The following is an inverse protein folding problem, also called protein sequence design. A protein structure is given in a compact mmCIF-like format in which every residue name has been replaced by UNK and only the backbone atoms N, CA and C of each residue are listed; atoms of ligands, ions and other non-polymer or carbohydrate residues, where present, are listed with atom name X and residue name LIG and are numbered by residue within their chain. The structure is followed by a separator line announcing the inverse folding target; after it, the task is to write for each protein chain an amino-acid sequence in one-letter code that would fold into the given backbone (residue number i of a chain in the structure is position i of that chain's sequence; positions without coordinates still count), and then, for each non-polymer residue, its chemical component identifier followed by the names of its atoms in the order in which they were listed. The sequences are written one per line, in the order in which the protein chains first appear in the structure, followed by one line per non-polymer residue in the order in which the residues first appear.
data_IF_474071012862
#
_entry.id   IF_474071012862
#
_cell.length_a   1.000
_cell.length_b   1.000
_cell.length_c   1.000
_cell.angle_alpha   90.00
_cell.angle_beta   90.00
_cell.angle_gamma   90.00
#
_symmetry.space_group_name_H-M   'P 1'
#
loop_
_entity.id
_entity.type
_entity.pdbx_description
1 polymer ?
#
# COMPACT_ATOMS: atom_id res chain seq x y z
N UNK A 1 6.47 9.51 -16.70
CA UNK A 1 6.43 8.96 -15.76
C UNK A 1 7.87 7.92 -15.42
N UNK A 2 8.07 6.61 -16.32
CA UNK A 2 8.94 5.51 -16.31
C UNK A 2 10.59 6.01 -15.87
N UNK A 3 10.82 7.71 -16.18
CA UNK A 3 12.24 7.45 -16.07
C UNK A 3 12.17 8.06 -14.25
N UNK A 4 11.14 8.34 -13.78
CA UNK A 4 10.91 8.13 -12.46
C UNK A 4 11.44 6.78 -11.52
N UNK A 5 10.39 5.98 -12.18
CA UNK A 5 10.60 4.35 -11.36
C UNK A 5 11.22 3.80 -11.67
N UNK A 6 11.60 3.58 -13.24
CA UNK A 6 12.95 2.59 -13.87
C UNK A 6 13.60 3.89 -14.59
N UNK A 7 14.90 4.24 -13.72
CA UNK A 7 15.91 5.05 -14.36
C UNK A 7 17.13 4.32 -14.35
N UNK A 8 17.95 4.53 -15.55
CA UNK A 8 19.17 3.37 -15.95
C UNK A 8 20.94 4.61 -15.28
N UNK A 9 19.99 5.71 -14.79
CA UNK A 9 21.11 7.05 -14.39
C UNK A 9 20.73 7.78 -13.37
N UNK A 10 20.94 8.14 -12.35
CA UNK A 10 20.82 8.78 -11.18
C UNK A 10 21.95 10.00 -10.91
N UNK A 11 21.55 11.28 -10.80
CA UNK A 11 22.08 12.43 -10.12
C UNK A 11 21.36 12.15 -8.49
N UNK A 12 22.72 12.62 -7.91
CA UNK A 12 22.23 13.00 -6.56
C UNK A 12 22.78 14.60 -5.95
N UNK A 13 21.73 15.64 -6.15
CA UNK A 13 22.36 16.80 -6.06
C UNK A 13 22.10 17.18 -4.79
N UNK A 14 23.17 17.63 -4.27
CA UNK A 14 23.33 17.83 -2.67
C UNK A 14 24.21 16.18 -1.94
N UNK A 15 24.21 15.09 -2.79
CA UNK A 15 25.52 14.68 -2.19
C UNK A 15 26.36 14.48 -1.04
N UNK A 16 26.59 13.42 0.08
CA UNK A 16 27.52 13.74 0.71
C UNK A 16 28.02 12.34 1.37
N UNK A 17 28.81 12.79 1.70
CA UNK A 17 29.36 11.76 2.76
C UNK A 17 29.41 11.97 4.55
N UNK A 18 29.32 13.12 4.92
CA UNK A 18 28.55 13.46 5.73
C UNK A 18 27.58 13.09 6.55
N UNK A 19 27.47 12.13 7.29
CA UNK A 19 26.08 11.52 7.88
C UNK A 19 25.37 12.40 8.48
N UNK A 20 25.53 13.37 8.92
CA UNK A 20 24.29 14.73 9.37
C UNK A 20 23.72 15.14 8.59
N UNK A 21 23.75 14.83 6.75
CA UNK A 21 23.40 15.75 5.63
C UNK A 21 22.35 14.66 5.19
N UNK A 22 21.24 15.06 5.07
CA UNK A 22 20.33 14.27 3.84
C UNK A 22 20.88 13.69 2.39
N UNK A 23 21.55 14.22 2.05
CA UNK A 23 22.51 13.73 0.94
C UNK A 23 22.95 12.55 1.19
N UNK A 24 23.86 12.48 2.65
CA UNK A 24 24.12 11.31 2.37
C UNK A 24 23.08 9.96 2.84
N UNK A 25 21.91 10.10 3.75
CA UNK A 25 21.26 9.33 3.34
C UNK A 25 20.69 8.70 2.18
N UNK A 26 20.60 9.55 0.97
CA UNK A 26 19.80 9.22 -0.08
C UNK A 26 20.70 8.86 -1.18
N UNK A 27 22.10 8.84 -0.69
CA UNK A 27 23.32 7.76 -1.31
C UNK A 27 23.61 7.14 -0.57
N UNK A 28 23.34 6.11 0.63
CA UNK A 28 23.24 5.27 1.30
C UNK A 28 22.00 4.45 1.20
N UNK A 29 20.74 5.26 0.68
CA UNK A 29 19.83 4.83 0.17
C UNK A 29 19.64 3.77 -0.98
N UNK A 30 20.69 4.47 -2.31
CA UNK A 30 21.27 3.82 -3.56
C UNK A 30 22.01 3.03 -3.77
N UNK A 31 23.03 2.88 -2.70
CA UNK A 31 24.15 2.28 -2.57
C UNK A 31 24.08 1.42 -1.29
N UNK A 32 23.73 1.10 -0.46
CA UNK A 32 23.24 -0.08 0.13
C UNK A 32 21.87 -0.59 0.03
N UNK A 33 20.70 -0.18 -0.52
CA UNK A 33 19.89 -0.79 -1.15
C UNK A 33 20.16 -1.86 -2.49
N UNK A 34 20.73 -1.19 -2.94
CA UNK A 34 21.70 -2.16 -3.95
C UNK A 34 21.14 -1.82 -5.25
N UNK A 35 21.00 -0.73 -5.37
CA UNK A 35 20.63 -0.01 -6.95
C UNK A 35 21.62 -0.16 -8.16
N UNK A 36 21.03 -0.72 -8.93
CA UNK A 36 22.33 -0.88 -10.10
C UNK A 36 22.56 -0.17 -11.61
N UNK A 37 21.81 0.77 -11.33
CA UNK A 37 21.94 2.06 -12.77
C UNK A 37 23.43 2.65 -12.28
N UNK A 38 23.68 3.68 -12.87
CA UNK A 38 24.09 4.21 -13.06
C UNK A 38 24.29 5.32 -11.81
N UNK A 39 24.87 5.82 -11.12
CA UNK A 39 25.04 7.09 -9.93
C UNK A 39 26.00 8.35 -10.38
N UNK A 40 25.06 9.56 -9.56
CA UNK A 40 25.78 10.76 -10.00
C UNK A 40 26.16 11.19 -9.33
N UNK A 41 27.32 11.19 -8.22
CA UNK A 41 27.15 11.82 -6.91
C UNK A 41 27.43 13.62 -7.74
N UNK A 42 26.78 14.74 -7.47
CA UNK A 42 26.80 15.91 -7.70
C UNK A 42 27.08 16.90 -6.06
N UNK A 43 27.91 17.16 -5.89
CA UNK A 43 28.51 17.96 -4.70
C UNK A 43 30.11 18.87 -5.17
N UNK A 44 29.84 20.36 -5.07
CA UNK A 44 30.92 20.97 -5.64
C UNK A 44 32.38 20.93 -4.91
N UNK A 45 31.81 20.64 -3.71
CA UNK A 45 33.24 20.34 -2.87
C UNK A 45 33.85 19.06 -2.50
N UNK A 46 33.23 18.18 -3.19
CA UNK A 46 33.87 16.49 -2.61
C UNK A 46 34.28 15.94 -4.94
N UNK A 47 35.68 15.50 -4.38
CA UNK A 47 35.96 14.33 -5.66
C UNK A 47 35.20 13.34 -5.46
N UNK A 48 34.98 12.70 -4.52
CA UNK A 48 34.32 11.27 -4.54
C UNK A 48 33.13 11.16 -3.09
N UNK A 49 32.47 10.45 -3.26
CA UNK A 49 31.03 10.21 -2.39
C UNK A 49 30.73 8.79 -2.51
N UNK A 50 30.76 8.36 -1.60
CA UNK A 50 31.02 6.67 -1.20
C UNK A 50 31.35 5.96 -2.16
N UNK A 51 32.97 6.53 -2.70
CA UNK A 51 33.97 5.72 -3.18
C UNK A 51 33.70 5.82 -4.51
N UNK A 52 32.39 6.81 -5.39
CA UNK A 52 32.04 6.80 -6.53
C UNK A 52 32.41 8.71 -6.67
N UNK A 53 33.01 8.78 -7.95
CA UNK A 53 33.42 9.92 -8.29
C UNK A 53 32.55 11.16 -8.02
N UNK A 54 32.67 12.36 -7.65
CA UNK A 54 31.85 13.21 -7.59
C UNK A 54 31.88 14.19 -9.03
N UNK A 55 30.51 15.29 -9.33
CA UNK A 55 30.58 16.29 -10.32
C UNK A 55 30.48 17.54 -9.53
N UNK A 56 30.77 19.05 -9.56
CA UNK A 56 30.30 19.86 -9.22
C UNK A 56 29.67 20.35 -9.70
N UNK A 57 28.96 20.08 -10.65
CA UNK A 57 26.88 20.15 -11.47
C UNK A 57 26.44 18.87 -12.24
N UNK A 58 25.43 19.19 -12.38
CA UNK A 58 24.93 17.68 -13.54
C UNK A 58 25.30 18.20 -14.86
N UNK A 59 25.69 19.16 -15.71
CA UNK A 59 25.97 19.53 -16.91
C UNK A 59 27.59 19.07 -16.88
N UNK A 60 28.81 19.30 -15.56
CA UNK A 60 29.84 18.92 -15.63
C UNK A 60 29.77 17.79 -15.93
N UNK A 61 28.95 16.77 -15.26
CA UNK A 61 29.01 15.16 -15.46
C UNK A 61 29.25 14.62 -16.83
N UNK A 62 28.31 15.55 -17.87
CA UNK A 62 28.12 15.09 -19.15
C UNK A 62 27.61 13.64 -19.59
N UNK A 63 27.20 13.42 -18.24
CA UNK A 63 26.37 11.52 -18.21
C UNK A 63 24.82 11.79 -17.95
N UNK A 64 24.35 11.27 -19.39
CA UNK A 64 22.65 11.37 -19.39
C UNK A 64 21.99 10.98 -18.45
N UNK A 65 21.06 12.15 -17.66
CA UNK A 65 20.67 11.73 -16.53
C UNK A 65 19.07 10.80 -16.76
N UNK A 66 18.60 10.07 -16.43
CA UNK A 66 17.64 9.81 -16.44
C UNK A 66 16.35 10.32 -15.20
N UNK A 67 16.73 10.19 -13.81
CA UNK A 67 16.36 10.75 -12.32
C UNK A 67 17.26 11.63 -11.70
N UNK A 68 16.72 12.64 -11.49
CA UNK A 68 17.90 13.66 -10.23
C UNK A 68 16.93 13.81 -8.73
N UNK A 69 17.92 13.39 -8.01
CA UNK A 69 17.12 13.63 -6.86
C UNK A 69 17.89 14.89 -6.10
N UNK A 70 17.20 15.82 -5.67
CA UNK A 70 17.44 17.08 -5.03
C UNK A 70 17.05 16.96 -3.75
N UNK A 71 18.51 17.61 -3.30
CA UNK A 71 18.33 17.58 -1.68
C UNK A 71 19.89 18.72 -0.99
N UNK A 72 19.04 20.00 -1.50
CA UNK A 72 19.79 21.18 -1.37
C UNK A 72 19.11 22.21 -0.48
N UNK A 73 19.45 23.51 0.08
CA UNK A 73 18.63 24.05 0.43
C UNK A 73 17.79 24.68 -0.64
N UNK A 74 16.59 25.15 -0.22
CA UNK A 74 15.39 25.72 -1.42
C UNK A 74 16.00 27.03 -1.88
N UNK A 75 16.76 27.72 -1.35
CA UNK A 75 17.01 28.91 -2.66
C UNK A 75 18.43 28.79 -3.41
N UNK A 76 18.71 27.70 -3.58
CA UNK A 76 19.26 26.90 -4.72
C UNK A 76 18.58 26.37 -5.78
N UNK A 77 17.36 25.21 -5.50
CA UNK A 77 16.67 24.70 -6.25
C UNK A 77 15.99 25.08 -7.81
N UNK A 78 15.77 26.59 -7.67
CA UNK A 78 15.50 26.99 -8.89
C UNK A 78 16.63 27.06 -9.77
N UNK A 79 17.66 27.16 -8.94
CA UNK A 79 19.37 27.02 -10.26
C UNK A 79 19.24 25.90 -10.65
N UNK A 80 18.81 24.73 -9.53
CA UNK A 80 19.60 23.32 -9.69
C UNK A 80 18.23 22.79 -11.25
N UNK A 81 16.58 23.38 -10.68
CA UNK A 81 16.06 23.17 -11.81
C UNK A 81 16.48 23.52 -13.32
N UNK A 82 17.05 24.79 -13.52
CA UNK A 82 16.91 25.56 -14.73
C UNK A 82 18.31 24.99 -15.07
N UNK A 83 19.57 23.86 -14.52
CA UNK A 83 20.19 23.31 -15.15
C UNK A 83 19.83 21.80 -15.28
N UNK A 84 19.07 21.40 -14.62
CA UNK A 84 18.43 19.88 -14.79
C UNK A 84 17.53 19.56 -16.05
N UNK A 85 17.06 21.05 -16.55
CA UNK A 85 16.39 21.52 -17.86
C UNK A 85 16.99 21.60 -19.02
N UNK A 86 18.06 22.36 -18.65
CA UNK A 86 19.52 22.54 -19.98
C UNK A 86 19.94 20.94 -20.12
N UNK A 87 20.42 20.16 -19.05
CA UNK A 87 20.67 19.08 -19.04
C UNK A 87 19.76 17.93 -19.17
N UNK A 88 18.72 18.08 -20.19
CA UNK A 88 17.31 17.40 -20.31
C UNK A 88 17.31 16.22 -19.35
N UNK A 89 17.63 16.49 -18.10
CA UNK A 89 17.19 15.42 -17.17
C UNK A 89 15.37 15.10 -17.23
N UNK A 90 15.35 14.03 -17.36
CA UNK A 90 14.47 13.52 -17.60
C UNK A 90 12.62 12.97 -16.49
N UNK A 91 13.47 13.09 -15.34
CA UNK A 91 12.12 13.32 -13.80
C UNK A 91 13.00 13.42 -12.83
N UNK A 92 12.58 14.10 -12.09
CA UNK A 92 13.22 14.87 -10.70
C UNK A 92 12.19 14.15 -9.22
N UNK A 93 12.71 13.74 -8.13
CA UNK A 93 12.46 14.09 -6.82
C UNK A 93 12.99 15.18 -5.91
N UNK A 94 12.18 15.76 -5.44
CA UNK A 94 12.66 17.24 -5.09
C UNK A 94 12.34 17.07 -3.50
N UNK A 95 13.29 16.27 -3.06
CA UNK A 95 12.98 16.24 -1.34
C UNK A 95 13.28 17.85 -0.45
N UNK A 96 14.03 18.72 -0.96
CA UNK A 96 14.04 19.79 -0.12
C UNK A 96 13.03 20.29 0.08
N UNK A 97 12.68 20.74 1.34
CA UNK A 97 11.72 21.63 2.04
C UNK A 97 11.77 22.81 2.17
N UNK A 98 10.90 23.97 2.31
CA UNK A 98 11.08 25.59 2.55
C UNK A 98 9.96 26.21 1.22
N UNK A 99 9.02 25.76 1.05
CA UNK A 99 8.14 26.38 -0.05
C UNK A 99 6.55 26.61 0.54
N UNK A 100 5.67 26.43 -0.09
CA UNK A 100 4.40 26.66 -0.15
C UNK A 100 3.88 25.83 1.51
N UNK A 101 4.63 25.29 1.81
CA UNK A 101 4.01 24.78 3.55
C UNK A 101 4.48 25.64 4.38
N UNK A 102 5.41 26.40 4.46
CA UNK A 102 5.99 27.05 5.39
C UNK A 102 5.13 28.53 6.04
N UNK A 103 5.33 29.04 7.15
CA UNK A 103 4.34 30.27 6.95
C UNK A 103 5.25 31.08 6.88
N UNK A 104 5.75 31.45 5.51
CA UNK A 104 6.67 32.45 5.06
C UNK A 104 5.99 32.53 3.67
N UNK A 105 5.22 33.79 2.94
CA UNK A 105 4.80 34.30 2.11
C UNK A 105 5.77 33.82 0.92
N UNK A 106 7.21 34.26 0.94
CA UNK A 106 8.13 33.46 0.26
C UNK A 106 8.65 32.44 -0.39
N UNK A 107 7.90 31.52 0.48
CA UNK A 107 7.72 30.26 0.13
C UNK A 107 6.92 29.92 -0.90
N UNK A 108 5.96 30.68 -1.16
CA UNK A 108 4.43 30.30 -2.03
C UNK A 108 5.25 31.01 -3.66
N UNK A 109 5.88 31.94 -3.21
CA UNK A 109 6.81 32.39 -4.44
C UNK A 109 7.83 31.58 -5.12
N UNK A 110 8.39 31.12 -4.06
CA UNK A 110 9.50 30.49 -4.48
C UNK A 110 9.25 28.56 -5.15
N UNK A 111 7.86 28.31 -4.78
CA UNK A 111 7.06 27.26 -5.24
C UNK A 111 6.78 27.27 -6.74
N UNK A 112 5.69 28.56 -6.56
CA UNK A 112 5.39 28.88 -8.10
C UNK A 112 6.57 29.11 -9.22
N UNK A 113 7.98 29.78 -8.99
CA UNK A 113 9.40 29.81 -9.51
C UNK A 113 9.30 28.54 -10.24
N UNK A 114 9.51 27.63 -8.88
CA UNK A 114 10.18 26.28 -9.57
C UNK A 114 9.16 25.67 -10.71
N UNK A 115 7.75 25.19 -10.17
CA UNK A 115 6.51 25.37 -10.79
C UNK A 115 7.03 25.23 -12.48
N UNK A 116 6.92 26.66 -12.65
CA UNK A 116 6.90 27.21 -13.92
C UNK A 116 8.36 26.99 -14.61
N UNK A 117 9.46 26.60 -14.16
CA UNK A 117 10.63 25.84 -14.38
C UNK A 117 10.14 24.79 -15.17
N UNK A 118 9.80 24.18 -13.89
CA UNK A 118 9.86 22.09 -14.58
C UNK A 118 8.92 21.93 -15.56
N UNK A 119 7.32 23.05 -15.35
CA UNK A 119 5.88 22.63 -16.47
C UNK A 119 6.64 23.20 -18.10
N UNK A 120 7.74 23.98 -18.28
CA UNK A 120 7.99 24.62 -18.99
C UNK A 120 9.05 23.39 -19.67
N UNK A 121 10.19 22.99 -18.56
CA UNK A 121 10.65 22.09 -19.08
C UNK A 121 9.90 20.58 -19.53
N UNK A 122 9.21 20.54 -19.27
CA UNK A 122 7.99 18.90 -19.08
C UNK A 122 8.43 17.90 -19.14
N UNK A 123 9.17 18.33 -17.28
CA UNK A 123 9.98 17.51 -16.56
C UNK A 123 9.08 16.94 -15.66
N UNK A 124 8.85 16.02 -15.33
CA UNK A 124 7.69 15.31 -13.85
C UNK A 124 8.27 15.48 -12.71
N UNK A 125 7.93 16.13 -11.66
CA UNK A 125 8.57 16.75 -10.43
C UNK A 125 7.54 15.72 -9.29
N UNK A 126 8.21 14.42 -8.32
CA UNK A 126 7.68 14.13 -6.93
C UNK A 126 8.25 15.25 -6.17
N UNK A 127 7.31 15.83 -5.22
CA UNK A 127 7.53 17.19 -4.23
C UNK A 127 7.22 18.33 -4.65
N UNK A 128 8.23 19.28 -4.33
CA UNK A 128 9.13 19.43 -2.92
C UNK A 128 8.37 19.08 -1.57
N UNK A 129 9.56 19.19 -0.56
CA UNK A 129 8.57 18.45 0.70
C UNK A 129 8.07 16.87 0.56
N UNK A 130 9.31 16.20 0.54
CA UNK A 130 9.01 14.59 0.06
C UNK A 130 9.89 14.03 1.15
N UNK A 131 9.73 13.06 1.57
CA UNK A 131 10.89 11.87 1.58
C UNK A 131 11.65 11.19 0.46
N UNK A 132 10.72 11.30 -0.39
CA UNK A 132 10.84 11.03 -1.98
C UNK A 132 10.26 9.42 -2.26
N UNK A 133 10.98 8.84 -3.18
CA UNK A 133 10.09 7.56 -3.56
C UNK A 133 10.96 5.82 -3.44
N UNK A 134 10.37 4.88 -3.71
CA UNK A 134 11.33 3.84 -3.66
C UNK A 134 10.02 2.96 -4.57
N UNK A 135 11.28 2.56 -6.04
CA UNK A 135 10.44 1.40 -6.39
C UNK A 135 11.85 0.05 -6.03
N UNK A 136 10.60 -0.66 -4.87
CA UNK A 136 11.51 -1.95 -4.85
C UNK A 136 11.91 -2.80 -5.40
N UNK A 137 10.92 -3.30 -6.76
CA UNK A 137 11.46 -4.43 -7.69
C UNK A 137 12.80 -3.74 -9.02
N UNK A 138 13.10 -2.48 -8.41
CA UNK A 138 14.16 -2.15 -9.34
C UNK A 138 15.22 -1.62 -8.52
N UNK A 139 15.11 -2.23 -6.96
CA UNK A 139 15.70 -1.68 -5.91
C UNK A 139 16.17 -0.31 -6.16
N UNK A 140 15.43 0.79 -6.80
CA UNK A 140 15.43 1.68 -6.56
C UNK A 140 14.95 2.96 -5.02
N UNK A 141 15.63 3.28 -4.30
CA UNK A 141 15.57 4.14 -2.85
C UNK A 141 16.13 5.35 -3.70
N UNK A 142 15.39 6.24 -3.98
CA UNK A 142 15.49 7.54 -3.84
C UNK A 142 14.86 8.68 -3.00
N UNK A 143 15.35 8.07 -1.89
CA UNK A 143 14.26 8.83 -0.40
C UNK A 143 16.05 8.95 0.57
N UNK A 144 15.89 9.91 1.86
CA UNK A 144 16.19 9.68 2.40
C UNK A 144 16.63 8.87 3.59
N UNK A 145 15.19 7.81 3.64
CA UNK A 145 14.99 6.08 4.35
C UNK A 145 15.59 5.27 3.90
N UNK A 146 16.76 4.84 4.39
CA UNK A 146 17.56 3.80 3.65
C UNK A 146 16.75 2.51 4.48
N UNK A 147 15.81 2.61 5.42
CA UNK A 147 15.28 1.01 6.10
C UNK A 147 14.07 0.89 5.21
N UNK A 148 13.56 1.62 4.28
CA UNK A 148 12.91 0.81 3.08
C UNK A 148 13.20 0.24 2.28
N UNK A 149 14.40 0.43 1.98
CA UNK A 149 14.87 -1.07 1.50
C UNK A 149 15.37 -2.35 1.83
N UNK A 150 15.09 -2.47 3.35
CA UNK A 150 14.24 -3.36 4.05
C UNK A 150 12.81 -4.22 3.70
N UNK A 151 12.10 -3.40 2.86
CA UNK A 151 10.32 -3.76 2.86
C UNK A 151 10.25 -4.67 2.04
N UNK A 152 9.74 -5.67 2.02
CA UNK A 152 9.42 -6.71 1.46
C UNK A 152 8.94 -6.54 -0.07
N UNK A 153 9.62 -6.44 -1.52
CA UNK A 153 8.65 -6.44 -2.32
C UNK A 153 7.61 -7.36 -2.56
N UNK A 154 6.79 -6.71 -2.81
CA UNK A 154 5.30 -6.65 -3.20
C UNK A 154 4.17 -6.45 -4.31
N UNK A 155 2.83 -6.09 -4.18
CA UNK A 155 1.71 -5.46 -5.35
C UNK A 155 1.07 -4.60 -4.69
N UNK A 156 1.53 -3.80 -3.76
CA UNK A 156 0.96 -2.72 -3.56
C UNK A 156 1.62 -1.59 -3.99
N UNK A 157 0.87 -0.62 -4.49
CA UNK A 157 1.68 0.80 -4.52
C UNK A 157 0.94 1.50 -3.29
N UNK A 158 1.89 2.02 -2.46
CA UNK A 158 1.49 3.44 -1.34
C UNK A 158 1.63 4.63 -1.93
N UNK A 159 0.61 5.45 -2.34
CA UNK A 159 0.88 6.81 -2.65
C UNK A 159 0.72 7.97 -1.75
N UNK A 160 1.42 9.03 -1.16
CA UNK A 160 1.13 9.35 -0.04
C UNK A 160 1.53 10.93 0.01
N UNK A 161 0.59 11.87 0.58
CA UNK A 161 0.63 13.05 0.67
C UNK A 161 1.57 13.26 1.47
N UNK A 162 2.08 12.47 2.61
CA UNK A 162 2.46 12.60 4.17
C UNK A 162 3.83 11.73 4.11
N UNK A 163 5.36 12.51 4.48
CA UNK A 163 6.03 11.52 4.60
C UNK A 163 5.81 10.71 5.84
N UNK A 164 5.70 11.48 7.27
CA UNK A 164 5.32 10.77 8.53
C UNK A 164 4.52 9.36 7.92
N UNK A 165 3.54 9.67 7.51
CA UNK A 165 2.45 8.59 7.11
C UNK A 165 3.51 7.61 6.47
N UNK A 166 3.79 7.82 5.60
CA UNK A 166 4.78 6.80 4.26
C UNK A 166 5.46 5.92 5.51
N UNK A 167 5.99 6.70 6.08
CA UNK A 167 7.02 6.07 7.49
C UNK A 167 6.35 5.10 8.23
N UNK A 168 4.84 5.28 8.86
CA UNK A 168 3.81 4.88 9.55
C UNK A 168 3.82 3.57 9.32
N UNK A 169 2.71 3.79 7.57
CA UNK A 169 2.61 2.38 6.78
C UNK A 169 3.53 1.77 6.12
N UNK A 170 4.88 2.12 6.14
CA UNK A 170 6.02 1.33 5.34
C UNK A 170 6.78 0.37 6.68
N UNK A 171 6.79 0.69 7.83
CA UNK A 171 7.26 0.24 9.06
C UNK A 171 6.00 -0.81 9.16
N UNK A 172 4.50 -0.30 9.58
CA UNK A 172 3.55 -1.24 9.76
C UNK A 172 3.72 -2.32 8.85
N UNK A 173 3.92 -2.39 7.43
CA UNK A 173 3.95 -3.45 6.45
C UNK A 173 5.40 -4.01 6.54
N UNK A 174 6.23 -3.98 7.23
CA UNK A 174 7.62 -4.66 7.59
C UNK A 174 6.83 -5.88 8.55
N UNK A 175 6.38 -5.40 9.61
CA UNK A 175 5.59 -6.25 10.79
C UNK A 175 4.63 -6.48 10.40
N UNK A 176 3.75 -6.72 9.57
CA UNK A 176 2.60 -7.43 9.43
C UNK A 176 2.77 -8.03 7.88
N UNK A 177 3.90 -8.36 7.24
CA UNK A 177 3.96 -8.94 5.89
C UNK A 177 3.62 -8.52 5.11
N UNK A 178 3.65 -6.78 5.07
CA UNK A 178 2.80 -6.54 3.52
C UNK A 178 4.02 -5.87 3.04
N UNK A 179 3.97 -6.54 1.01
CA UNK A 179 5.50 -6.03 0.64
C UNK A 179 4.74 -4.56 -0.19
N UNK A 180 5.65 -4.06 -0.81
CA UNK A 180 5.32 -3.13 -2.17
C UNK A 180 5.70 -3.41 -3.22
N UNK A 181 4.98 -2.78 -3.78
CA UNK A 181 5.94 -2.58 -5.38
C UNK A 181 6.37 -0.92 -5.25
N UNK A 182 5.72 0.04 -4.95
CA UNK A 182 6.44 1.45 -4.97
C UNK A 182 5.85 1.94 -3.44
N UNK A 183 6.75 2.72 -3.11
CA UNK A 183 6.51 4.10 -1.50
C UNK A 183 6.39 5.29 -2.13
N UNK A 184 5.58 6.27 -2.46
CA UNK A 184 5.66 7.42 -3.26
C UNK A 184 5.55 8.44 -2.03
N UNK A 185 6.44 9.06 -1.74
CA UNK A 185 6.09 10.46 -1.09
C UNK A 185 5.78 11.54 -2.27
N UNK A 186 4.29 12.09 -2.18
CA UNK A 186 3.57 13.02 -3.26
C UNK A 186 4.16 14.82 -2.66
N UNK A 187 4.46 14.66 -1.30
CA UNK A 187 4.36 15.95 -0.71
C UNK A 187 3.81 17.17 -1.13
N UNK A 188 4.35 18.51 -1.83
CA UNK A 188 3.54 19.15 -2.53
C UNK A 188 2.86 19.19 -3.58
N UNK A 189 3.04 18.30 -4.15
CA UNK A 189 2.43 18.02 -5.72
C UNK A 189 2.87 18.84 -6.60
N UNK A 190 3.75 19.24 -6.64
CA UNK A 190 4.68 20.18 -8.07
C UNK A 190 3.88 20.45 -8.91
N UNK A 191 3.94 19.08 -9.71
CA UNK A 191 2.79 18.57 -11.27
C UNK A 191 2.85 17.02 -11.26
N UNK A 192 3.79 16.45 -10.22
CA UNK A 192 2.75 15.06 -10.40
C UNK A 192 1.96 14.70 -9.11
N UNK A 193 0.87 14.91 -9.34
CA UNK A 193 -0.16 14.76 -8.45
C UNK A 193 -0.75 12.95 -8.64
N UNK A 194 -1.90 12.50 -7.31
CA UNK A 194 -2.51 11.31 -7.70
C UNK A 194 -3.13 10.97 -8.91
N UNK A 195 -3.92 11.82 -9.86
CA UNK A 195 -3.95 11.40 -11.00
C UNK A 195 -3.33 10.95 -11.73
N UNK A 196 -1.92 12.05 -12.28
CA UNK A 196 -0.58 11.19 -13.09
C UNK A 196 -0.18 9.78 -12.36
N UNK A 197 -0.08 9.78 -11.07
CA UNK A 197 0.16 8.12 -10.27
C UNK A 197 -0.71 7.31 -10.27
N UNK A 198 -2.09 7.97 -10.31
CA UNK A 198 -3.14 6.54 -10.50
C UNK A 198 -3.05 6.29 -11.92
N UNK A 199 -2.90 7.18 -13.28
CA UNK A 199 -2.48 7.05 -14.76
C UNK A 199 -1.33 6.23 -14.84
N UNK A 200 -0.55 6.09 -14.34
CA UNK A 200 0.75 5.30 -14.50
C UNK A 200 0.77 3.88 -13.64
N UNK A 201 0.45 4.09 -12.12
CA UNK A 201 0.26 2.67 -11.70
C UNK A 201 -1.05 1.77 -12.17
N UNK A 202 -2.00 2.37 -13.23
CA UNK A 202 -2.76 1.81 -13.67
C UNK A 202 -2.47 0.59 -14.45
N UNK A 203 -1.36 1.00 -15.10
CA UNK A 203 -0.45 0.41 -16.32
C UNK A 203 0.63 -0.67 -15.95
N UNK A 204 1.22 -0.17 -14.48
CA UNK A 204 2.68 -0.61 -14.24
C UNK A 204 2.14 -2.12 -13.76
N UNK A 205 2.74 -2.95 -14.26
CA UNK A 205 2.40 -4.66 -14.14
C UNK A 205 3.40 -5.04 -12.83
N UNK A 206 4.43 -4.29 -11.71
CA UNK A 206 3.98 -4.66 -10.58
C UNK A 206 3.30 -4.23 -9.22
N UNK A 207 2.37 -3.56 -9.78
CA UNK A 207 1.32 -3.58 -9.02
C UNK A 207 0.36 -3.84 -9.61
N UNK A 208 -0.81 -4.34 -7.83
CA UNK A 208 -1.85 -5.03 -8.21
C UNK A 208 -3.30 -4.17 -7.13
N UNK A 209 -2.90 -3.74 -6.14
CA UNK A 209 -3.83 -2.37 -5.52
C UNK A 209 -3.08 -1.27 -5.90
N UNK A 210 -3.73 -0.08 -5.20
CA UNK A 210 -3.10 1.46 -5.69
C UNK A 210 -3.51 1.83 -3.90
N UNK A 211 -2.83 2.39 -2.85
CA UNK A 211 -3.25 2.90 -1.65
C UNK A 211 -3.16 4.54 -1.96
N UNK A 212 -3.74 5.22 -1.32
CA UNK A 212 -3.72 6.46 -1.57
C UNK A 212 -4.28 7.17 0.27
N UNK A 213 -3.01 7.88 0.87
CA UNK A 213 -3.19 8.56 1.85
C UNK A 213 -3.00 9.91 0.93
N UNK A 214 -4.60 10.84 1.41
CA UNK A 214 -5.27 12.00 0.90
C UNK A 214 -4.95 12.83 2.27
N UNK A 215 -4.38 14.05 2.27
CA UNK A 215 -4.60 15.02 3.43
C UNK A 215 -5.83 16.26 2.43
N UNK A 216 -5.47 16.59 1.19
CA UNK A 216 -6.17 17.75 0.02
C UNK A 216 -5.39 17.66 -1.35
N UNK A 217 -6.62 17.88 -2.41
CA UNK A 217 -6.08 17.76 -3.85
C UNK A 217 -6.25 19.34 -4.28
N UNK A 218 -5.57 19.56 -4.79
CA UNK A 218 -6.31 21.02 -5.49
C UNK A 218 -7.27 21.39 -6.36
N UNK A 219 -7.00 19.94 -7.80
CA UNK A 219 -7.74 19.49 -8.30
C UNK A 219 -8.15 18.09 -8.85
N UNK A 220 -9.13 17.80 -7.63
CA UNK A 220 -9.90 16.22 -7.32
C UNK A 220 -10.32 15.99 -8.71
N UNK A 221 -10.89 16.75 -9.46
CA UNK A 221 -11.38 16.49 -10.88
C UNK A 221 -10.97 15.48 -11.53
N UNK A 222 -8.74 15.78 -11.53
CA UNK A 222 -8.33 14.80 -12.31
C UNK A 222 -8.18 13.55 -12.08
N UNK A 223 -8.36 13.09 -10.65
CA UNK A 223 -7.91 12.21 -9.57
C UNK A 223 -9.29 11.39 -10.17
N UNK A 224 -10.36 11.56 -9.88
CA UNK A 224 -11.74 10.99 -10.21
C UNK A 224 -12.21 10.55 -11.68
N UNK A 225 -11.30 11.63 -12.64
CA UNK A 225 -11.27 10.73 -13.97
C UNK A 225 -10.36 9.94 -13.99
N UNK A 226 -9.23 9.88 -13.90
CA UNK A 226 -8.59 9.19 -13.87
C UNK A 226 -8.54 7.73 -13.36
N UNK A 227 -9.47 7.81 -12.26
CA UNK A 227 -9.82 6.41 -11.46
C UNK A 227 -11.01 5.98 -12.17
N UNK A 228 -12.44 6.73 -13.22
CA UNK A 228 -13.08 6.51 -13.77
C UNK A 228 -12.42 5.44 -14.92
N UNK A 229 -11.31 6.41 -15.71
CA UNK A 229 -10.55 6.13 -16.97
C UNK A 229 -10.27 4.46 -16.81
N UNK A 230 -9.69 4.13 -15.84
CA UNK A 230 -9.94 3.21 -15.12
C UNK A 230 -9.85 2.22 -14.38
N UNK A 231 -11.57 2.28 -14.43
CA UNK A 231 -12.58 1.26 -13.65
C UNK A 231 -12.45 -0.15 -13.56
N UNK A 232 -12.26 -0.68 -12.81
CA UNK A 232 -12.55 -2.10 -13.20
C UNK A 232 -10.69 -3.01 -13.22
N UNK A 233 -10.39 -1.66 -13.46
CA UNK A 233 -8.66 -2.40 -14.15
C UNK A 233 -7.91 -2.85 -12.84
N UNK A 234 -7.56 -1.78 -11.85
CA UNK A 234 -7.41 -2.23 -10.42
C UNK A 234 -7.45 -1.56 -9.41
N UNK A 235 -8.21 -1.94 -8.48
CA UNK A 235 -8.40 -1.32 -6.48
C UNK A 235 -7.56 -0.43 -6.47
N UNK A 236 -8.02 0.79 -6.27
CA UNK A 236 -8.04 2.20 -5.54
C UNK A 236 -8.74 2.24 -4.21
N UNK A 237 -8.04 2.35 -2.98
CA UNK A 237 -8.14 2.66 -1.67
C UNK A 237 -8.39 3.57 -1.28
N UNK A 238 -8.53 4.10 -0.65
CA UNK A 238 -8.24 5.89 -0.09
C UNK A 238 -8.40 5.92 1.45
N UNK A 239 -7.63 6.75 1.89
CA UNK A 239 -7.80 7.14 3.72
C UNK A 239 -7.40 9.03 3.43
N UNK A 240 -8.66 9.45 3.24
CA UNK A 240 -8.71 11.02 3.51
C UNK A 240 -8.46 11.13 5.05
N UNK A 241 -7.68 12.18 5.12
CA UNK A 241 -7.81 12.39 6.98
C UNK A 241 -8.39 14.21 6.89
N UNK A 242 -8.52 14.78 7.97
CA UNK A 242 -8.76 15.79 8.17
C UNK A 242 -10.18 15.75 8.20
N UNK A 243 -11.33 14.28 8.96
CA UNK A 243 -12.64 14.19 9.23
C UNK A 243 -12.92 15.34 10.46
N UNK A 244 -12.06 15.46 11.42
CA UNK A 244 -11.88 16.44 12.28
C UNK A 244 -11.94 18.00 12.12
N UNK A 245 -12.48 18.85 12.90
CA UNK A 245 -12.07 20.27 12.47
C UNK A 245 -10.52 20.60 12.60
N UNK A 246 -10.28 20.23 13.74
CA UNK A 246 -8.68 20.93 14.15
C UNK A 246 -7.68 20.07 13.29
N UNK A 247 -7.86 18.74 12.60
CA UNK A 247 -7.11 18.18 11.66
C UNK A 247 -7.32 18.81 10.24
N UNK A 248 -8.68 18.90 9.79
CA UNK A 248 -8.70 19.58 8.98
C UNK A 248 -8.23 21.34 8.77
N UNK A 249 -8.09 21.81 9.96
CA UNK A 249 -7.56 23.50 10.22
C UNK A 249 -5.96 23.13 10.05
N UNK A 250 -5.35 21.88 10.25
CA UNK A 250 -3.77 22.08 10.54
C UNK A 250 -3.51 21.15 9.05
N UNK A 251 -4.23 20.27 8.58
CA UNK A 251 -3.77 19.97 7.21
C UNK A 251 -3.96 21.18 6.18
N UNK A 252 -4.64 22.44 6.25
CA UNK A 252 -4.49 23.20 5.52
C UNK A 252 -3.33 24.71 5.41
N UNK A 253 -2.83 24.69 6.74
CA UNK A 253 -1.81 25.46 6.98
C UNK A 253 -0.46 23.97 6.73
N UNK A 254 -0.49 22.79 6.88
CA UNK A 254 0.99 22.26 6.85
C UNK A 254 1.06 21.78 4.81
N UNK A 255 0.48 21.85 4.57
CA UNK A 255 0.10 21.50 2.66
C UNK A 255 -0.23 22.92 1.75
N UNK A 256 -0.55 23.74 2.43
CA UNK A 256 -1.27 24.80 1.77
C UNK A 256 -2.03 24.95 0.51
N UNK A 257 -2.63 23.66 0.86
CA UNK A 257 -3.55 23.27 0.19
C UNK A 257 -4.94 23.32 0.78
N UNK A 258 -6.19 23.97 -0.13
CA UNK A 258 -7.39 24.20 0.00
C UNK A 258 -8.32 22.64 0.58
N UNK A 259 -8.10 22.47 2.09
CA UNK A 259 -8.24 21.52 2.60
C UNK A 259 -10.08 21.52 2.55
N UNK A 260 -10.69 20.49 1.45
CA UNK A 260 -12.49 20.40 1.16
C UNK A 260 -12.46 19.72 2.19
N UNK A 261 -14.02 19.57 2.59
CA UNK A 261 -14.99 18.74 3.67
C UNK A 261 -14.14 17.19 3.61
N UNK A 262 -14.68 16.63 4.39
CA UNK A 262 -13.83 14.98 4.54
C UNK A 262 -15.24 14.47 3.41
N UNK A 263 -16.11 14.72 4.12
CA UNK A 263 -17.81 13.52 3.75
C UNK A 263 -17.92 14.04 2.23
N UNK A 264 -17.25 15.53 1.63
CA UNK A 264 -17.67 15.82 -0.01
C UNK A 264 -16.98 15.08 -0.42
N UNK A 265 -15.09 14.92 -0.27
CA UNK A 265 -14.33 13.87 -0.92
C UNK A 265 -14.67 12.52 -1.06
N UNK A 266 -15.11 11.66 0.28
CA UNK A 266 -15.44 10.15 0.51
C UNK A 266 -16.78 10.31 -0.41
N UNK A 267 -17.39 11.00 -0.12
CA UNK A 267 -18.81 10.88 -1.71
C UNK A 267 -17.84 10.87 -2.99
N UNK A 268 -17.07 11.86 -3.23
CA UNK A 268 -16.85 11.57 -4.76
C UNK A 268 -15.58 10.74 -5.23
N UNK A 269 -14.82 10.24 -4.30
CA UNK A 269 -14.03 9.60 -4.24
C UNK A 269 -15.45 7.70 -4.22
N UNK A 270 -16.03 7.38 -4.07
CA UNK A 270 -17.40 6.24 -4.25
C UNK A 270 -18.01 6.35 -5.42
N UNK A 271 -18.28 7.53 -6.08
CA UNK A 271 -18.55 7.89 -7.28
C UNK A 271 -17.48 7.55 -8.46
N UNK A 272 -15.93 7.49 -8.08
CA UNK A 272 -15.71 7.24 -8.81
C UNK A 272 -14.75 5.91 -8.58
N UNK A 273 -15.33 4.84 -8.10
CA UNK A 273 -14.70 3.71 -7.83
C UNK A 273 -14.04 3.27 -6.80
N UNK A 274 -13.55 4.97 -6.32
CA UNK A 274 -12.05 4.44 -4.86
C UNK A 274 -13.31 3.84 -3.98
N UNK A 275 -12.53 2.88 -3.12
CA UNK A 275 -12.93 2.60 -1.48
C UNK A 275 -12.54 3.53 -0.97
N UNK A 276 -12.96 3.98 0.09
CA UNK A 276 -12.65 4.57 1.19
C UNK A 276 -12.40 4.11 2.74
N UNK A 277 -11.64 4.30 3.23
CA UNK A 277 -11.31 3.64 4.50
C UNK A 277 -11.25 4.43 5.74
N UNK A 278 -11.57 4.32 6.95
CA UNK A 278 -11.82 5.48 8.00
C UNK A 278 -10.26 5.69 8.89
N UNK A 279 -9.32 4.87 8.56
CA UNK A 279 -7.97 4.74 9.33
C UNK A 279 -6.60 4.45 8.67
N UNK A 280 -5.37 4.81 9.01
CA UNK A 280 -4.55 4.20 8.23
C UNK A 280 -4.38 2.85 8.42
N UNK A 281 -4.48 1.88 9.48
CA UNK A 281 -4.01 0.29 9.34
C UNK A 281 -5.20 -0.06 8.24
N UNK A 282 -6.33 0.41 8.13
CA UNK A 282 -7.47 -0.12 7.70
C UNK A 282 -7.19 0.49 5.73
N UNK A 283 -6.57 1.34 6.00
CA UNK A 283 -5.63 1.67 4.13
C UNK A 283 -4.93 0.02 3.72
N UNK A 284 -3.89 -0.18 4.73
CA UNK A 284 -2.87 -1.11 4.68
C UNK A 284 -3.90 -2.74 4.69
N UNK A 285 -4.26 -2.63 5.25
CA UNK A 285 -5.37 -4.36 5.54
C UNK A 285 -6.36 -4.32 3.78
N UNK A 286 -6.86 -3.10 3.46
CA UNK A 286 -8.16 -3.22 2.63
C UNK A 286 -7.03 -3.66 0.83
N UNK A 287 -5.65 -3.04 1.14
CA UNK A 287 -5.23 -2.50 0.33
C UNK A 287 -4.57 -3.90 0.01
N UNK A 288 -3.80 -4.89 1.12
CA UNK A 288 -3.66 -5.81 1.45
C UNK A 288 -4.37 -7.20 0.49
N UNK A 289 -5.84 -7.48 0.95
CA UNK A 289 -6.86 -8.11 0.59
C UNK A 289 -7.06 -7.81 -0.93
N UNK A 290 -6.91 -6.48 -0.90
CA UNK A 290 -7.58 -6.29 -2.18
C UNK A 290 -6.22 -6.82 -3.59
N UNK A 291 -5.09 -6.57 -3.08
CA UNK A 291 -4.03 -7.17 -4.35
C UNK A 291 -4.10 -8.89 -4.36
N UNK A 292 -4.75 -9.36 -2.80
CA UNK A 292 -4.28 -11.38 -3.17
C UNK A 292 -5.80 -11.53 -3.61
N UNK A 293 -6.97 -11.37 -2.94
CA UNK A 293 -8.41 -12.19 -3.25
C UNK A 293 -8.97 -11.65 -4.34
N UNK A 294 -9.84 -12.85 -4.38
CA UNK A 294 -10.71 -12.48 -5.46
C UNK A 294 -12.12 -11.90 -4.82
N UNK A 295 -12.80 -10.90 -5.30
CA UNK A 295 -13.58 -10.01 -5.38
C UNK A 295 -15.48 -11.40 -4.81
N UNK A 296 -16.18 -10.83 -3.77
CA UNK A 296 -17.03 -11.92 -3.09
C UNK A 296 -18.25 -12.02 -3.90
N UNK A 297 -19.08 -13.25 -4.53
CA UNK A 297 -19.98 -12.78 -5.39
C UNK A 297 -21.54 -12.13 -4.87
N UNK A 298 -21.38 -11.90 -4.03
CA UNK A 298 -22.75 -11.66 -2.77
C UNK A 298 -22.35 -11.61 -1.52
N UNK A 299 -22.87 -11.30 -0.46
CA UNK A 299 -22.93 -10.52 0.84
C UNK A 299 -22.57 -11.74 1.97
N UNK A 300 -22.88 -13.11 1.37
CA UNK A 300 -23.27 -14.10 2.29
C UNK A 300 -21.53 -14.46 2.76
N UNK A 301 -21.13 -14.64 3.77
CA UNK A 301 -20.07 -15.13 4.19
C UNK A 301 -20.14 -16.24 5.13
N UNK A 302 -18.94 -17.28 5.13
CA UNK A 302 -18.92 -18.25 6.06
C UNK A 302 -18.04 -18.25 7.15
N UNK A 303 -18.09 -18.53 8.50
CA UNK A 303 -16.72 -18.51 9.55
C UNK A 303 -16.49 -19.77 10.13
N UNK A 304 -15.08 -20.43 9.98
CA UNK A 304 -14.68 -21.77 9.88
C UNK A 304 -14.05 -20.97 11.17
N UNK A 305 -14.15 -21.71 12.26
CA UNK A 305 -13.20 -21.11 13.57
C UNK A 305 -12.56 -22.20 14.07
N UNK A 306 -11.31 -22.40 14.59
CA UNK A 306 -10.79 -23.14 15.50
C UNK A 306 -11.51 -23.38 17.03
N UNK A 307 -12.13 -22.14 17.51
CA UNK A 307 -12.67 -21.76 18.61
C UNK A 307 -13.83 -20.55 18.63
N UNK A 308 -14.43 -21.08 18.97
CA UNK A 308 -15.57 -20.02 19.24
C UNK A 308 -15.59 -18.22 19.66
N UNK A 309 -14.63 -18.23 20.48
CA UNK A 309 -14.36 -16.87 20.60
C UNK A 309 -14.26 -15.90 19.39
N UNK A 310 -13.01 -16.15 18.85
CA UNK A 310 -12.72 -15.33 17.48
C UNK A 310 -13.85 -15.19 16.55
N UNK A 311 -14.80 -16.40 16.34
CA UNK A 311 -15.75 -15.98 15.32
C UNK A 311 -16.88 -15.28 15.73
N UNK A 312 -17.03 -15.31 17.37
CA UNK A 312 -17.97 -14.17 17.37
C UNK A 312 -17.60 -12.80 17.32
N UNK A 313 -16.05 -12.22 17.61
CA UNK A 313 -15.79 -11.37 17.61
C UNK A 313 -15.84 -10.63 15.70
N UNK A 314 -15.75 -11.97 14.78
CA UNK A 314 -15.52 -11.63 13.32
C UNK A 314 -17.15 -11.48 13.39
N UNK A 315 -17.86 -12.37 13.29
CA UNK A 315 -19.42 -12.61 13.24
C UNK A 315 -19.73 -10.97 13.20
N UNK A 316 -19.73 -10.45 14.43
CA UNK A 316 -20.44 -8.92 14.56
C UNK A 316 -19.84 -8.01 13.84
N UNK A 317 -18.28 -7.82 13.42
CA UNK A 317 -18.09 -7.14 12.52
C UNK A 317 -18.84 -7.15 10.94
N UNK A 318 -18.66 -8.78 10.26
CA UNK A 318 -19.44 -8.87 9.33
C UNK A 318 -20.65 -8.57 9.19
N UNK A 319 -21.85 -8.68 10.50
CA UNK A 319 -22.97 -7.95 10.58
C UNK A 319 -23.36 -6.41 10.32
N UNK A 320 -22.35 -6.02 11.52
CA UNK A 320 -21.97 -3.98 11.35
C UNK A 320 -21.62 -3.53 10.14
N UNK A 321 -21.11 -4.38 8.82
CA UNK A 321 -20.47 -4.21 7.64
C UNK A 321 -21.44 -4.25 6.28
N UNK A 322 -22.60 -4.97 7.06
CA UNK A 322 -23.38 -5.48 5.63
C UNK A 322 -23.26 -6.81 4.77
N UNK A 323 -22.44 -7.73 5.54
CA UNK A 323 -21.60 -8.69 5.19
C UNK A 323 -22.99 -9.91 5.67
N UNK A 324 -23.71 -10.83 5.93
CA UNK A 324 -24.40 -11.56 5.98
C UNK A 324 -23.81 -13.36 6.61
N UNK A 325 -24.11 -13.54 7.87
CA UNK A 325 -23.43 -14.76 8.01
C UNK A 325 -24.52 -15.91 7.27
N UNK A 326 -24.02 -16.92 6.52
CA UNK A 326 -25.00 -17.78 6.01
C UNK A 326 -25.45 -19.12 6.89
N UNK A 327 -26.84 -19.28 6.03
CA UNK A 327 -27.27 -20.47 6.51
C UNK A 327 -26.81 -21.67 5.44
N UNK A 328 -26.02 -22.48 5.28
CA UNK A 328 -25.47 -23.45 4.74
C UNK A 328 -27.02 -24.40 4.20
N UNK A 329 -26.50 -24.84 2.98
CA UNK A 329 -27.22 -25.50 2.02
C UNK A 329 -27.13 -26.74 3.22
N UNK A 330 -28.05 -27.94 2.68
CA UNK A 330 -28.67 -29.25 3.76
C UNK A 330 -27.38 -30.00 3.45
N UNK A 331 -26.75 -30.14 2.18
CA UNK A 331 -25.39 -31.17 2.05
C UNK A 331 -24.38 -30.63 2.85
N UNK A 332 -24.20 -29.56 2.77
CA UNK A 332 -22.69 -28.86 3.51
C UNK A 332 -22.86 -29.10 5.30
N UNK A 333 -24.67 -28.67 5.23
CA UNK A 333 -25.01 -29.23 6.78
C UNK A 333 -25.22 -30.31 7.68
N UNK A 334 -25.53 -31.18 6.35
CA UNK A 334 -25.28 -32.49 6.51
C UNK A 334 -23.93 -33.24 6.79
N UNK A 335 -23.08 -32.50 6.28
CA UNK A 335 -21.50 -32.91 6.31
C UNK A 335 -20.77 -32.46 7.51
N UNK A 336 -21.21 -31.54 7.69
CA UNK A 336 -20.84 -30.46 9.05
C UNK A 336 -21.03 -31.71 10.46
N UNK A 337 -22.55 -32.11 10.49
CA UNK A 337 -23.15 -32.28 11.39
C UNK A 337 -22.77 -34.59 11.37
N UNK A 338 -22.16 -34.88 10.41
CA UNK A 338 -21.05 -35.68 10.11
C UNK A 338 -19.88 -35.59 11.17
N UNK A 339 -19.07 -34.81 10.60
CA UNK A 339 -17.65 -34.78 11.25
C UNK A 339 -17.86 -33.87 12.63
N UNK A 340 -18.61 -33.17 12.85
CA UNK A 340 -18.62 -32.65 14.39
C UNK A 340 -19.65 -32.97 14.77
N UNK A 341 -18.99 -33.24 16.58
CA UNK A 341 -20.21 -33.75 17.66
C UNK A 341 -21.44 -32.53 17.71
N UNK A 342 -22.21 -33.46 18.72
CA UNK A 342 -23.45 -32.55 18.96
C UNK A 342 -22.86 -31.80 20.49
N UNK A 343 -21.61 -31.10 20.10
CA UNK A 343 -20.82 -30.71 21.40
C UNK A 343 -20.68 -29.11 20.49
N UNK A 344 -20.45 -29.02 19.44
CA UNK A 344 -19.65 -27.94 19.06
C UNK A 344 -21.16 -27.26 17.83
N UNK A 345 -20.82 -25.69 17.92
CA UNK A 345 -21.74 -25.11 16.82
C UNK A 345 -21.47 -25.58 15.38
N UNK A 346 -22.28 -26.33 15.15
CA UNK A 346 -22.28 -26.81 13.58
C UNK A 346 -22.78 -26.16 12.61
N UNK A 347 -23.86 -25.38 12.65
CA UNK A 347 -23.91 -23.69 12.13
C UNK A 347 -23.06 -22.74 11.89
N UNK A 348 -23.27 -22.09 11.01
CA UNK A 348 -22.38 -21.00 10.81
C UNK A 348 -22.27 -19.57 12.24
N UNK A 349 -21.34 -19.50 12.76
CA UNK A 349 -20.29 -20.23 12.59
C UNK A 349 -20.15 -21.41 13.25
N UNK A 350 -19.03 -21.67 12.08
CA UNK A 350 -18.77 -23.49 12.56
C UNK A 350 -17.35 -23.55 13.52
N UNK A 351 -17.45 -24.04 14.73
CA UNK A 351 -16.50 -24.19 15.60
C UNK A 351 -16.20 -25.77 15.49
N UNK A 352 -14.80 -25.70 15.01
CA UNK A 352 -14.01 -26.99 14.67
C UNK A 352 -12.82 -27.65 15.30
N UNK A 353 -13.12 -27.15 17.08
CA UNK A 353 -12.33 -27.12 18.06
C UNK A 353 -12.49 -28.57 18.40
N UNK A 354 -13.70 -29.00 18.77
CA UNK A 354 -13.62 -30.90 18.85
C UNK A 354 -13.16 -31.50 17.66
N UNK A 355 -12.59 -31.09 16.76
CA UNK A 355 -11.85 -31.80 15.47
C UNK A 355 -10.55 -31.29 15.39
N UNK A 356 -9.96 -30.85 16.37
CA UNK A 356 -8.45 -29.73 15.99
C UNK A 356 -7.62 -31.22 15.83
N UNK A 357 -7.53 -32.57 16.61
CA UNK A 357 -6.53 -33.71 16.43
C UNK A 357 -7.13 -34.74 14.77
N UNK A 358 -8.46 -34.05 13.95
CA UNK A 358 -8.10 -34.73 12.79
C UNK A 358 -8.29 -33.80 11.61
N UNK A 359 -7.35 -33.77 11.38
CA UNK A 359 -6.58 -32.64 10.16
C UNK A 359 -8.11 -33.00 8.75
N UNK A 360 -8.02 -34.73 8.67
CA UNK A 360 -8.77 -34.82 7.54
C UNK A 360 -10.47 -34.20 7.67
N UNK A 361 -10.78 -34.50 8.77
CA UNK A 361 -12.41 -34.46 8.92
C UNK A 361 -12.54 -32.45 8.70
N UNK A 362 -11.03 -31.48 9.55
CA UNK A 362 -11.17 -30.17 9.59
C UNK A 362 -11.20 -29.84 7.55
N UNK A 363 -10.19 -30.65 7.12
CA UNK A 363 -10.13 -30.83 5.77
C UNK A 363 -11.84 -30.73 4.80
N UNK A 364 -11.89 -31.49 5.18
CA UNK A 364 -13.31 -31.65 4.67
C UNK A 364 -14.65 -30.77 4.86
N UNK A 365 -14.33 -30.31 6.16
CA UNK A 365 -15.89 -29.29 6.43
C UNK A 365 -15.13 -27.61 5.40
N UNK A 366 -14.04 -27.63 5.75
CA UNK A 366 -13.77 -26.35 4.52
C UNK A 366 -14.14 -26.65 3.17
N UNK A 367 -14.12 -28.33 2.85
CA UNK A 367 -14.06 -28.17 1.07
C UNK A 367 -15.55 -28.21 1.44
N UNK A 368 -16.68 -28.92 2.04
CA UNK A 368 -17.55 -28.81 1.87
C UNK A 368 -18.35 -27.21 2.05
N UNK A 369 -17.89 -26.32 2.66
CA UNK A 369 -18.09 -24.75 2.92
C UNK A 369 -17.95 -24.08 1.85
N UNK A 370 -16.41 -24.65 0.99
CA UNK A 370 -15.89 -23.85 -0.33
C UNK A 370 -16.60 -24.37 -1.54
N UNK A 371 -17.47 -25.00 -1.19
CA UNK A 371 -18.79 -25.87 -2.85
C UNK A 371 -20.05 -25.14 -2.32
N UNK A 372 -20.31 -24.69 -1.35
CA UNK A 372 -21.70 -24.27 -0.83
C UNK A 372 -21.82 -22.69 -1.49
N UNK A 373 -22.74 -23.20 -2.48
CA UNK A 373 -23.39 -22.03 -3.06
C UNK A 373 -23.95 -20.66 -2.75
N UNK A 374 -24.09 -20.83 -1.36
CA UNK A 374 -24.74 -19.89 -0.81
C UNK A 374 -23.34 -19.09 0.14
N UNK A 375 -22.48 -19.34 -0.14
CA UNK A 375 -20.87 -19.18 0.89
C UNK A 375 -20.53 -18.23 -0.67
N UNK A 376 -20.24 -16.77 0.06
CA UNK A 376 -19.50 -16.03 -1.48
C UNK A 376 -17.67 -15.62 -0.90
N UNK A 377 -18.18 -15.82 0.53
CA UNK A 377 -16.11 -15.81 1.17
C UNK A 377 -16.26 -16.46 2.62
N UNK A 378 -14.73 -16.77 2.95
CA UNK A 378 -15.09 -17.24 4.05
C UNK A 378 -13.61 -16.53 4.60
N UNK A 379 -14.15 -16.46 5.89
CA UNK A 379 -13.46 -16.68 7.45
C UNK A 379 -12.75 -17.54 7.80
N UNK A 380 -11.37 -17.72 7.80
CA UNK A 380 -10.84 -18.69 8.47
C UNK A 380 -9.88 -18.59 10.01
N UNK A 381 -10.65 -19.00 11.10
CA UNK A 381 -9.79 -18.32 12.74
C UNK A 381 -9.39 -19.76 13.09
N UNK A 382 -8.30 -19.02 12.99
CA UNK A 382 -7.17 -20.29 13.85
C UNK A 382 -6.43 -20.09 14.66
N UNK A 383 -6.33 -20.09 15.69
CA UNK A 383 -5.50 -19.91 17.44
C UNK A 383 -4.51 -20.77 17.74
N UNK A 384 -3.65 -20.87 17.85
CA UNK A 384 -2.41 -22.10 17.99
C UNK A 384 -3.14 -22.88 19.71
N UNK A 385 -3.44 -24.31 19.57
CA UNK A 385 -2.89 -24.93 20.79
C UNK A 385 -2.18 -26.38 20.44
N UNK A 386 -1.78 -26.56 21.36
CA UNK A 386 -0.40 -28.11 21.26
C UNK A 386 -0.94 -28.84 20.32
N UNK A 387 -2.86 -29.16 20.55
CA UNK A 387 -3.35 -30.12 20.08
C UNK A 387 -3.88 -29.88 18.34
N UNK A 388 -3.95 -28.78 17.97
CA UNK A 388 -3.96 -28.54 17.02
C UNK A 388 -2.68 -28.16 15.79
N UNK A 389 -1.46 -28.61 16.15
CA UNK A 389 -0.06 -28.30 15.37
C UNK A 389 0.02 -28.64 14.35
N UNK A 390 -0.68 -29.78 13.78
CA UNK A 390 -0.79 -30.38 12.34
C UNK A 390 -2.01 -29.66 11.45
N UNK A 391 -2.79 -28.95 12.02
CA UNK A 391 -3.91 -29.05 11.55
C UNK A 391 -3.55 -27.66 10.53
N UNK A 392 -3.06 -26.35 10.26
CA UNK A 392 -2.42 -25.91 9.14
C UNK A 392 -1.87 -27.15 7.70
N UNK A 393 -0.92 -27.57 8.51
CA UNK A 393 -0.11 -28.85 7.19
C UNK A 393 -1.61 -29.25 6.55
N UNK A 394 -2.36 -30.00 7.20
CA UNK A 394 -3.22 -30.77 6.66
C UNK A 394 -4.27 -29.74 5.76
N UNK A 395 -4.48 -28.68 5.48
CA UNK A 395 -4.91 -28.13 4.99
C UNK A 395 -4.72 -27.11 3.92
N UNK A 396 -3.27 -26.76 3.88
CA UNK A 396 -2.43 -26.02 3.25
C UNK A 396 -2.70 -26.45 1.63
N UNK A 397 -2.66 -27.74 1.15
CA UNK A 397 -2.88 -28.35 0.25
C UNK A 397 -4.30 -27.78 0.06
N UNK A 398 -5.38 -27.85 -0.12
CA UNK A 398 -6.76 -27.63 -0.11
C UNK A 398 -6.92 -25.94 -0.19
N UNK A 399 -6.33 -25.11 0.36
CA UNK A 399 -5.93 -23.57 0.11
C UNK A 399 -5.29 -23.28 -0.78
N UNK A 400 -4.10 -23.96 -1.23
CA UNK A 400 -3.48 -23.77 -2.98
C UNK A 400 -4.34 -23.82 -3.82
N UNK A 401 -5.02 -25.25 -3.65
CA UNK A 401 -5.64 -25.75 -4.58
C UNK A 401 -6.82 -24.89 -4.71
N UNK A 402 -7.82 -24.25 -4.15
CA UNK A 402 -8.55 -23.18 -3.89
C UNK A 402 -8.72 -21.88 -4.72
N UNK A 403 -7.44 -21.98 -4.39
CA UNK A 403 -6.35 -20.69 -5.63
C UNK A 403 -7.78 -19.64 -5.29
N UNK A 404 -7.98 -18.90 -4.00
CA UNK A 404 -9.11 -17.60 -3.86
C UNK A 404 -10.46 -17.84 -5.03
N UNK A 405 -10.93 -19.18 -5.49
CA UNK A 405 -12.20 -19.03 -6.23
C UNK A 405 -13.47 -18.44 -5.78
N UNK A 406 -13.06 -18.42 -4.22
CA UNK A 406 -14.34 -17.39 -3.33
C UNK A 406 -12.97 -17.09 -2.61
N UNK A 407 -13.22 -15.77 -1.93
CA UNK A 407 -12.40 -15.14 -1.16
C UNK A 407 -12.13 -16.04 -0.23
N UNK A 408 -11.00 -16.37 0.68
CA UNK A 408 -10.58 -16.81 1.95
C UNK A 408 -9.13 -15.70 2.22
N UNK A 409 -10.35 -15.01 3.36
CA UNK A 409 -9.44 -14.13 4.54
C UNK A 409 -9.61 -14.86 5.79
N UNK A 410 -7.99 -14.70 6.71
CA UNK A 410 -8.04 -15.45 7.73
C UNK A 410 -7.15 -14.78 9.09
N UNK A 411 -7.18 -15.10 10.20
CA UNK A 411 -6.65 -14.82 11.20
C UNK A 411 -5.89 -16.09 11.76
N UNK A 412 -4.90 -16.24 11.13
CA UNK A 412 -4.12 -17.88 11.78
C UNK A 412 -3.14 -17.30 12.77
N UNK A 413 -2.97 -17.64 13.92
CA UNK A 413 -2.01 -16.59 15.24
C UNK A 413 -1.36 -18.07 16.23
N UNK A 414 -0.15 -17.93 16.09
CA UNK A 414 0.92 -18.70 16.25
C UNK A 414 1.56 -18.06 17.64
N UNK A 415 2.21 -18.80 18.12
CA UNK A 415 3.85 -18.40 19.16
C UNK A 415 4.66 -18.50 17.37
N UNK A 416 5.95 -17.67 17.56
CA UNK A 416 6.87 -17.34 16.99
C UNK A 416 7.01 -18.83 16.54
N UNK A 417 8.01 -19.40 15.43
CA UNK A 417 8.21 -20.28 14.52
C UNK A 417 7.71 -21.61 14.67
N UNK A 418 6.22 -21.33 14.63
CA UNK A 418 5.58 -22.86 15.06
C UNK A 418 4.69 -22.41 13.39
N UNK A 419 3.98 -21.82 12.80
CA UNK A 419 3.18 -21.89 11.56
C UNK A 419 3.64 -20.28 10.80
N UNK A 420 4.79 -20.07 11.06
CA UNK A 420 4.83 -18.47 10.54
C UNK A 420 5.19 -18.91 8.99
N UNK A 421 6.09 -19.62 8.74
CA UNK A 421 6.55 -20.62 7.25
C UNK A 421 5.05 -20.61 6.78
N UNK A 422 4.41 -21.43 7.38
CA UNK A 422 3.07 -22.37 6.19
C UNK A 422 2.40 -20.83 6.54
N UNK A 423 1.72 -19.91 7.02
CA UNK A 423 1.46 -18.62 6.42
C UNK A 423 1.85 -18.22 5.22
N UNK A 424 3.22 -17.87 5.92
CA UNK A 424 3.92 -17.01 4.03
C UNK A 424 4.11 -17.84 3.18
N UNK A 425 3.60 -19.16 3.18
CA UNK A 425 4.12 -20.25 1.89
C UNK A 425 2.07 -19.98 1.45
N UNK A 426 1.35 -19.88 2.15
CA UNK A 426 -0.15 -19.57 1.85
C UNK A 426 -0.37 -17.96 1.58
N UNK A 427 0.25 -17.14 2.12
CA UNK A 427 0.23 -15.86 1.45
C UNK A 427 1.08 -15.70 0.10
N UNK A 428 1.97 -16.39 -0.26
CA UNK A 428 2.81 -16.05 -1.82
C UNK A 428 2.22 -16.67 -2.62
N UNK A 429 1.30 -18.11 -2.16
CA UNK A 429 0.68 -18.65 -3.35
C UNK A 429 -0.59 -17.67 -3.24
N UNK A 430 -1.01 -16.30 -2.60
CA UNK A 430 -2.42 -16.26 -2.75
C UNK A 430 -3.56 -16.85 -2.22
N UNK A 431 -3.35 -17.83 -1.69
CA UNK A 431 -4.29 -19.19 -1.19
C UNK A 431 -5.04 -18.68 -0.14
N UNK A 432 -4.66 -17.64 0.46
CA UNK A 432 -4.99 -17.12 1.27
C UNK A 432 -4.78 -15.51 1.82
N UNK A 433 -5.47 -14.82 2.81
CA UNK A 433 -4.77 -13.25 3.06
C UNK A 433 -4.99 -13.51 4.79
N UNK A 434 -3.83 -13.31 5.52
CA UNK A 434 -3.75 -14.05 7.19
C UNK A 434 -3.68 -12.06 7.83
N UNK A 435 -4.60 -11.96 8.76
CA UNK A 435 -4.46 -11.01 9.45
C UNK A 435 -4.24 -11.16 11.31
N UNK A 436 -3.70 -10.49 11.94
CA UNK A 436 -3.27 -10.90 13.63
C UNK A 436 -4.40 -10.68 13.93
N UNK A 437 -5.92 -10.08 13.54
CA UNK A 437 -7.19 -10.53 14.46
C UNK A 437 -8.54 -10.56 13.73
N UNK A 438 -9.03 -11.46 14.83
CA UNK A 438 -10.38 -11.86 13.86
C UNK A 438 -11.59 -10.61 13.19
N UNK A 439 -11.48 -9.35 13.92
CA UNK A 439 -11.98 -8.05 13.26
C UNK A 439 -11.47 -7.75 12.35
N UNK A 440 -9.79 -7.71 12.23
CA UNK A 440 -9.53 -7.25 10.92
C UNK A 440 -9.46 -7.99 10.11
N UNK A 441 -9.46 -9.74 9.97
CA UNK A 441 -9.97 -10.62 8.76
C UNK A 441 -11.52 -9.88 8.53
N UNK A 442 -12.46 -9.86 9.01
CA UNK A 442 -13.42 -9.69 9.09
C UNK A 442 -13.70 -8.22 8.33
N UNK A 443 -12.90 -7.11 8.81
CA UNK A 443 -12.81 -5.62 8.22
C UNK A 443 -12.48 -6.26 6.52
N UNK A 444 -11.58 -6.74 6.28
CA UNK A 444 -10.97 -6.96 5.36
C UNK A 444 -11.99 -7.56 4.08
N UNK A 445 -12.47 -8.82 4.68
CA UNK A 445 -13.55 -9.31 3.47
C UNK A 445 -14.75 -8.29 3.37
N UNK A 446 -15.16 -6.97 4.51
CA UNK A 446 -16.29 -6.56 4.29
C UNK A 446 -15.48 -5.02 3.59
N UNK A 447 -13.84 -5.21 3.47
CA UNK A 447 -13.50 -4.09 2.21
C UNK A 447 -13.62 -4.88 0.59
N UNK A 448 -13.65 -6.03 0.82
CA UNK A 448 -13.78 -6.54 -0.64
C UNK A 448 -15.24 -7.10 -1.22
N UNK A 449 -16.16 -6.70 -0.24
CA UNK A 449 -17.56 -6.52 -0.87
C UNK A 449 -17.75 -5.21 -1.27
N UNK A 450 -17.66 -4.61 -0.50
CA UNK A 450 -17.78 -2.36 -0.47
C UNK A 450 -16.80 -2.46 -1.91
N UNK A 451 -16.01 -2.79 -2.40
CA UNK A 451 -15.17 -2.50 -3.24
C UNK A 451 -16.06 -3.44 -4.85
N UNK A 452 -16.57 -4.67 -4.46
CA UNK A 452 -17.32 -4.70 -5.50
C UNK A 452 -18.71 -4.68 -5.51
N UNK A 453 -19.07 -3.71 -4.94
CA UNK A 453 -20.47 -2.97 -4.75
C UNK A 453 -20.34 -1.61 -5.80
N UNK A 454 -19.26 -0.93 -5.13
CA UNK A 454 -18.41 0.04 -5.85
C UNK A 454 -18.31 0.35 -7.71
N UNK A 455 -17.87 -0.75 -7.94
CA UNK A 455 -17.63 -1.52 -9.02
C UNK A 455 -18.69 -1.66 -10.37
N UNK A 456 -20.39 -1.81 -9.27
CA UNK A 456 -21.83 -2.13 -9.61
C UNK A 456 -22.27 -0.61 -10.68
N UNK A 457 -21.96 0.69 -9.46
CA UNK A 457 -21.96 1.86 -9.40
C UNK A 457 -21.56 2.75 -11.11
N UNK A 458 -20.14 2.13 -11.33
CA UNK A 458 -19.54 2.32 -12.16
C UNK A 458 -20.17 1.43 -13.82
#
# INVERSE_FOLDING_TARGET
MNSLFDPKSVAVIGASDNPSKLGFHVMKSLVKGGYEGSLVPVNPGAERIFGIKAFASVSVSQVPIDLAIVVVPASLVAGVLKECAAARVKGIVLITAGFKEIDDPAGAVLHEEIAEIANQAKIPVIGPNTFGMVNLRAKLNASFTPEFSMANPGDIALVSQSGGISHLLGFLAMGDGVGFSKIVGLGNRLNVDFAQMADYLMDDPDTRAIALYVEGIDDPGELLAAAKRHAGKKPIVAFKSGSGSVGDAAARSHTGTMAGRHEIYSHAFKQAGILTVPRTQALLDAAKALAACSLPGGPGVAVLSGQAGPSMAACDVCEQRGLEIVRFGTDTQARINELLPPLALRTNPVDMGPAWYDAAAIKEIIRAVMDDKKVHGILFLMMFASANVDALTGISGLLREWGQKKPVVSCILSPPGIWDDQIQELEDAKALVNYATPERAACAMAYLWEHKLLQRIM
#
